data_IF_327876543444
#
_entry.id   IF_327876543444
#
_cell.length_a   1.000
_cell.length_b   1.000
_cell.length_c   1.000
_cell.angle_alpha   90.00
_cell.angle_beta   90.00
_cell.angle_gamma   90.00
#
_symmetry.space_group_name_H-M   'P 1'
#
loop_
_entity.id
_entity.type
_entity.pdbx_description
1 polymer ?
#
# COMPACT_ATOMS: atom_id res chain seq x y z
N UNK A 1 -71.14 38.41 10.88
CA UNK A 1 -71.61 36.62 10.72
C UNK A 1 -70.64 35.94 9.70
N UNK A 2 -70.49 34.56 9.92
CA UNK A 2 -69.43 34.01 9.05
C UNK A 2 -67.92 33.59 9.33
N UNK A 3 -67.45 32.73 10.64
CA UNK A 3 -66.28 32.45 10.95
C UNK A 3 -66.08 31.04 9.42
N UNK A 4 -64.72 31.25 9.03
CA UNK A 4 -63.90 30.28 8.09
C UNK A 4 -62.92 29.49 8.84
N UNK A 5 -62.42 28.49 9.07
CA UNK A 5 -61.74 27.95 9.87
C UNK A 5 -60.47 27.70 8.97
N UNK A 6 -59.12 28.12 9.61
CA UNK A 6 -57.65 27.65 9.40
C UNK A 6 -57.79 26.49 8.99
N UNK A 7 -56.58 26.04 8.31
CA UNK A 7 -56.31 25.36 7.48
C UNK A 7 -54.42 25.32 7.75
N UNK A 8 -54.67 24.25 9.16
CA UNK A 8 -53.16 24.65 9.68
C UNK A 8 -52.40 23.09 8.68
N UNK A 9 -51.26 23.41 8.14
CA UNK A 9 -50.70 22.87 7.01
C UNK A 9 -49.28 22.17 8.54
N UNK A 10 -49.37 20.94 8.86
CA UNK A 10 -47.90 20.58 9.51
C UNK A 10 -46.92 20.17 8.58
N UNK A 11 -46.29 20.88 9.11
CA UNK A 11 -44.72 20.87 8.46
C UNK A 11 -44.36 19.62 8.91
N UNK A 12 -44.01 18.47 8.40
CA UNK A 12 -43.41 17.52 8.97
C UNK A 12 -41.90 17.60 8.82
N UNK A 13 -41.10 17.62 9.55
CA UNK A 13 -39.39 17.66 9.54
C UNK A 13 -38.79 16.22 8.80
N UNK A 14 -38.64 15.81 7.98
CA UNK A 14 -38.14 14.98 6.97
C UNK A 14 -36.81 14.55 7.08
N UNK A 15 -36.43 14.16 8.61
CA UNK A 15 -34.94 13.96 8.69
C UNK A 15 -34.18 12.77 7.62
N UNK A 16 -33.32 13.71 7.13
CA UNK A 16 -32.85 12.95 6.23
C UNK A 16 -31.18 12.42 6.86
N UNK A 17 -31.18 11.28 7.67
CA UNK A 17 -30.18 10.22 7.86
C UNK A 17 -29.36 10.15 6.70
N UNK A 18 -28.24 10.88 6.81
CA UNK A 18 -26.96 10.78 6.09
C UNK A 18 -26.26 9.73 7.21
N UNK A 19 -26.00 8.41 6.01
CA UNK A 19 -25.10 7.25 6.15
C UNK A 19 -24.21 7.47 5.81
N UNK A 20 -23.01 8.00 6.31
CA UNK A 20 -21.89 7.81 6.70
C UNK A 20 -21.22 6.08 6.12
N UNK A 21 -20.78 6.40 5.20
CA UNK A 21 -20.54 4.66 4.31
C UNK A 21 -18.95 4.73 5.07
N UNK A 22 -18.50 3.82 6.00
CA UNK A 22 -16.94 4.07 6.47
C UNK A 22 -16.72 2.90 5.82
N UNK A 23 -15.71 3.22 4.31
CA UNK A 23 -15.07 2.51 3.40
C UNK A 23 -14.27 1.38 4.64
N UNK A 24 -14.02 0.39 4.66
CA UNK A 24 -13.53 -0.32 4.91
C UNK A 24 -11.93 -0.60 4.13
N UNK A 25 -11.08 0.54 4.27
CA UNK A 25 -10.03 0.36 3.87
C UNK A 25 -9.27 -0.85 4.25
N UNK A 26 -8.92 -1.48 2.80
CA UNK A 26 -8.00 -3.18 2.57
C UNK A 26 -7.07 -2.07 3.63
N UNK A 27 -6.05 -3.68 4.56
CA UNK A 27 -5.43 -3.38 5.75
C UNK A 27 -4.21 -3.16 5.33
N UNK A 28 -3.23 -2.23 4.84
CA UNK A 28 -1.83 -2.50 4.84
C UNK A 28 -1.43 -1.49 6.13
N UNK A 29 0.10 -2.15 6.27
CA UNK A 29 0.35 -1.61 7.72
C UNK A 29 1.83 -1.16 7.17
N UNK A 30 2.14 0.15 7.47
CA UNK A 30 3.67 0.28 7.64
C UNK A 30 3.97 -0.42 8.31
N UNK A 31 5.19 -0.72 8.03
CA UNK A 31 6.45 -1.33 7.81
C UNK A 31 8.28 -0.43 7.73
N UNK A 32 8.68 -0.56 8.79
CA UNK A 32 9.92 0.72 8.89
C UNK A 32 10.98 0.03 8.23
N UNK A 33 11.03 -0.76 7.46
CA UNK A 33 12.56 -1.54 6.67
C UNK A 33 11.69 -2.28 5.68
N UNK A 34 12.52 -1.70 4.66
CA UNK A 34 11.99 -2.32 3.28
C UNK A 34 13.20 -3.31 2.95
N UNK A 35 12.94 -4.68 2.81
CA UNK A 35 14.12 -5.56 2.13
C UNK A 35 14.10 -5.49 0.82
N UNK A 36 15.43 -5.81 0.25
CA UNK A 36 15.21 -5.08 -0.97
C UNK A 36 16.37 -6.28 -1.97
N UNK A 37 16.16 -6.33 -3.09
CA UNK A 37 17.33 -7.11 -3.55
C UNK A 37 17.36 -6.18 -5.00
N UNK A 38 18.85 -6.60 -4.55
CA UNK A 38 19.48 -5.50 -6.19
C UNK A 38 19.97 -7.02 -6.96
N UNK A 39 20.38 -6.99 -8.76
CA UNK A 39 21.08 -7.51 -9.22
C UNK A 39 21.84 -7.10 -9.99
N UNK A 40 23.29 -7.65 -9.92
CA UNK A 40 24.50 -7.32 -11.21
C UNK A 40 24.00 -8.28 -12.22
N UNK A 41 23.53 -7.79 -13.35
CA UNK A 41 23.30 -8.26 -14.64
C UNK A 41 24.59 -8.97 -15.10
N UNK A 42 25.79 -8.03 -15.07
CA UNK A 42 27.18 -8.75 -15.73
C UNK A 42 27.83 -9.70 -15.11
N UNK A 43 27.70 -9.86 -13.84
CA UNK A 43 28.02 -10.92 -12.92
C UNK A 43 27.04 -11.69 -12.98
N UNK A 44 25.95 -11.64 -12.50
CA UNK A 44 24.61 -12.35 -12.22
C UNK A 44 24.73 -12.68 -10.71
N UNK A 45 25.64 -11.48 -10.22
CA UNK A 45 25.37 -11.40 -8.94
C UNK A 45 24.15 -10.91 -8.16
N UNK A 46 23.57 -11.89 -7.01
CA UNK A 46 22.06 -11.40 -6.66
C UNK A 46 22.94 -10.81 -4.87
N UNK A 47 22.50 -10.00 -4.54
CA UNK A 47 22.65 -9.08 -3.17
C UNK A 47 21.21 -9.21 -2.66
N UNK A 48 21.47 -9.01 -1.28
CA UNK A 48 19.84 -8.53 -0.52
C UNK A 48 20.14 -7.88 0.43
N UNK A 49 19.39 -6.53 0.64
CA UNK A 49 20.22 -5.65 1.56
C UNK A 49 18.61 -5.05 2.35
N UNK A 50 18.78 -4.34 3.52
CA UNK A 50 17.69 -4.06 4.27
C UNK A 50 17.64 -2.50 3.90
N UNK A 51 16.92 -1.92 3.52
CA UNK A 51 16.77 -0.12 3.76
C UNK A 51 15.82 0.40 4.95
N UNK A 52 16.27 0.86 5.61
CA UNK A 52 15.25 1.47 6.86
C UNK A 52 14.26 2.39 6.15
N UNK A 53 13.30 2.83 6.03
CA UNK A 53 12.37 3.97 5.81
C UNK A 53 12.37 5.25 6.07
N UNK A 54 13.25 6.42 5.19
CA UNK A 54 13.62 7.31 5.38
C UNK A 54 15.02 7.33 5.51
N UNK A 55 15.66 6.23 5.21
CA UNK A 55 16.86 6.33 5.03
C UNK A 55 17.57 6.24 3.35
N UNK A 56 18.60 6.21 3.16
CA UNK A 56 19.67 5.46 1.82
C UNK A 56 20.33 4.65 1.88
N UNK A 57 20.52 3.25 0.78
CA UNK A 57 21.47 2.28 1.13
C UNK A 57 21.63 2.89 -0.83
N UNK A 58 23.33 2.06 -0.89
CA UNK A 58 23.90 2.34 -2.16
C UNK A 58 24.12 1.02 -2.21
N UNK A 59 23.91 0.97 -3.78
CA UNK A 59 24.07 -0.21 -4.44
C UNK A 59 24.74 0.08 -5.64
N UNK A 60 25.99 -0.29 -5.40
CA UNK A 60 26.99 0.04 -6.00
C UNK A 60 26.79 1.15 -7.13
N UNK A 61 26.40 1.65 -7.89
CA UNK A 61 26.09 3.52 -8.56
C UNK A 61 25.01 3.29 -8.03
N UNK A 62 24.13 2.95 -7.62
CA UNK A 62 22.91 3.25 -7.49
C UNK A 62 22.87 3.85 -5.70
N UNK A 63 21.88 4.85 -5.78
CA UNK A 63 21.36 5.03 -4.59
C UNK A 63 19.94 4.99 -4.40
N UNK A 64 19.71 4.28 -3.47
CA UNK A 64 18.35 3.92 -2.99
C UNK A 64 17.36 4.55 -1.86
N UNK A 65 16.70 5.03 -2.28
CA UNK A 65 15.69 5.70 -1.20
C UNK A 65 14.37 5.16 -0.88
N UNK A 66 14.23 4.16 0.18
CA UNK A 66 12.83 4.17 0.54
C UNK A 66 11.73 4.80 1.23
N UNK A 67 10.85 5.90 0.96
CA UNK A 67 10.13 6.97 1.48
C UNK A 67 8.87 6.10 2.23
N UNK A 68 8.10 5.00 1.41
CA UNK A 68 7.56 4.33 2.75
C UNK A 68 7.40 2.66 2.13
N UNK A 69 7.00 2.02 3.06
CA UNK A 69 7.19 0.54 2.96
C UNK A 69 5.85 -0.11 3.93
N UNK A 70 4.90 -0.70 3.12
CA UNK A 70 3.58 -1.45 3.67
C UNK A 70 3.92 -2.74 3.51
N UNK A 71 2.76 -3.42 4.20
CA UNK A 71 2.64 -4.93 4.12
C UNK A 71 0.91 -5.24 4.05
N UNK A 72 0.36 -6.17 3.79
CA UNK A 72 -0.49 -6.61 3.86
C UNK A 72 -1.04 -7.46 4.80
N UNK A 73 -2.33 -6.62 5.59
CA UNK A 73 -2.70 -8.21 6.59
C UNK A 73 -2.48 -9.49 6.58
N UNK A 74 -2.01 -10.15 7.58
CA UNK A 74 -2.24 -11.60 7.52
C UNK A 74 -3.88 -12.44 6.48
N UNK A 75 -4.58 -11.75 6.61
CA UNK A 75 -6.09 -12.50 5.94
C UNK A 75 -6.25 -11.74 4.74
N UNK A 76 -5.20 -11.17 4.13
CA UNK A 76 -5.15 -10.64 2.57
C UNK A 76 -4.17 -11.42 2.05
N UNK A 77 -4.78 -11.41 0.59
CA UNK A 77 -3.62 -11.45 -0.38
C UNK A 77 -2.01 -11.20 0.06
N UNK A 78 -0.99 -11.97 0.19
CA UNK A 78 0.54 -11.62 0.66
C UNK A 78 0.89 -10.56 -0.36
N UNK A 79 0.97 -9.21 0.12
CA UNK A 79 1.77 -7.99 -0.57
C UNK A 79 2.93 -6.96 0.48
N UNK A 80 3.65 -7.14 -0.67
CA UNK A 80 3.93 -5.68 0.48
C UNK A 80 4.55 -4.46 -0.81
N UNK A 81 4.40 -3.54 -0.70
CA UNK A 81 4.44 -2.59 -1.12
C UNK A 81 5.26 -1.24 -0.90
N UNK A 82 6.57 -0.63 -1.60
CA UNK A 82 7.51 0.52 -1.38
C UNK A 82 7.11 1.35 -2.01
N UNK A 83 7.47 2.77 -1.45
CA UNK A 83 7.69 3.81 -2.21
C UNK A 83 9.22 3.98 -2.89
N UNK A 84 9.78 4.15 -3.62
CA UNK A 84 11.22 3.83 -3.66
C UNK A 84 11.90 5.02 -4.69
N UNK A 85 12.89 5.86 -4.27
CA UNK A 85 13.67 6.85 -5.15
C UNK A 85 14.96 6.15 -5.58
N UNK A 86 15.04 5.95 -6.86
CA UNK A 86 16.68 5.70 -6.84
C UNK A 86 16.81 6.40 -8.21
N UNK A 87 18.71 6.76 -7.51
CA UNK A 87 19.43 8.05 -8.09
C UNK A 87 20.66 6.62 -8.85
N UNK A 88 21.17 7.37 -10.17
CA UNK A 88 22.31 6.62 -10.19
C UNK A 88 23.68 8.05 -10.30
N UNK A 89 24.48 7.69 -9.47
CA UNK A 89 25.65 8.22 -9.13
C UNK A 89 27.04 7.75 -9.58
N UNK A 90 27.48 8.39 -10.44
CA UNK A 90 28.66 8.16 -11.66
C UNK A 90 29.80 8.78 -11.00
N UNK A 91 31.04 8.87 -11.06
CA UNK A 91 31.75 9.32 -10.72
C UNK A 91 32.27 10.57 -11.99
N UNK A 92 31.73 11.84 -11.39
CA UNK A 92 31.94 12.96 -12.45
C UNK A 92 30.96 13.45 -12.73
N UNK A 93 29.79 12.45 -12.78
CA UNK A 93 28.83 13.12 -13.34
C UNK A 93 27.49 13.40 -12.37
N UNK A 94 26.62 14.20 -12.86
CA UNK A 94 25.23 15.21 -12.00
C UNK A 94 24.58 13.89 -11.54
N UNK A 95 24.23 13.80 -10.20
CA UNK A 95 23.11 12.36 -9.96
C UNK A 95 21.79 12.70 -10.85
N UNK A 96 21.61 11.54 -11.34
CA UNK A 96 20.39 11.26 -12.38
C UNK A 96 19.67 10.05 -11.57
N UNK A 97 17.98 10.79 -11.30
CA UNK A 97 17.10 9.80 -10.76
C UNK A 97 16.58 8.76 -11.96
N UNK A 98 16.27 7.29 -11.45
CA UNK A 98 16.60 6.59 -12.62
C UNK A 98 15.01 6.03 -12.53
N UNK A 99 14.77 6.18 -11.03
CA UNK A 99 13.03 5.71 -10.71
C UNK A 99 12.34 6.93 -9.78
N UNK A 100 10.91 6.53 -9.57
CA UNK A 100 10.62 7.19 -8.46
C UNK A 100 8.81 6.59 -8.70
N UNK A 101 8.84 5.75 -7.79
CA UNK A 101 7.25 5.40 -7.65
C UNK A 101 7.54 4.10 -6.90
N UNK A 102 5.84 3.25 -6.69
CA UNK A 102 5.53 2.19 -5.94
C UNK A 102 5.99 1.00 -6.50
N UNK A 103 7.10 -0.14 -5.64
CA UNK A 103 7.46 -1.07 -6.01
C UNK A 103 6.93 -1.78 -5.51
N UNK A 104 6.22 -3.37 -6.27
CA UNK A 104 5.02 -4.31 -5.03
C UNK A 104 6.44 -5.77 -5.42
N UNK A 105 6.09 -6.39 -4.03
CA UNK A 105 7.08 -7.57 -4.22
C UNK A 105 6.14 -8.77 -4.94
N UNK A 106 4.87 -8.81 -5.28
CA UNK A 106 4.31 -9.69 -6.20
C UNK A 106 4.42 -9.39 -7.66
N UNK A 107 4.82 -8.38 -7.97
CA UNK A 107 4.82 -7.82 -8.98
C UNK A 107 5.83 -7.21 -9.50
N UNK A 108 7.33 -7.80 -9.91
CA UNK A 108 8.72 -6.84 -9.89
C UNK A 108 8.60 -5.95 -11.70
N UNK A 109 7.61 -6.79 -12.07
CA UNK A 109 8.31 -6.42 -13.48
C UNK A 109 7.57 -5.33 -14.09
N UNK A 110 6.17 -4.46 -12.90
CA UNK A 110 5.56 -3.20 -13.23
C UNK A 110 6.53 -2.20 -12.43
N UNK A 111 7.28 -2.50 -11.74
CA UNK A 111 8.22 -1.38 -11.42
C UNK A 111 10.19 -1.40 -11.57
N UNK A 112 9.99 -2.30 -12.67
CA UNK A 112 11.46 -2.17 -13.35
C UNK A 112 12.34 -1.78 -13.51
N UNK A 113 13.61 -0.88 -12.94
CA UNK A 113 14.38 -0.17 -13.31
C UNK A 113 15.20 -0.38 -14.88
N UNK A 114 15.05 0.74 -15.27
CA UNK A 114 15.75 0.90 -16.72
C UNK A 114 16.90 0.85 -16.70
N UNK A 115 17.92 0.01 -16.38
CA UNK A 115 19.64 0.55 -16.61
C UNK A 115 20.00 -0.84 -16.92
N UNK A 116 21.21 -0.85 -17.90
CA UNK A 116 21.77 -1.71 -18.44
C UNK A 116 22.29 -2.51 -17.72
N UNK A 117 22.80 -2.46 -16.31
CA UNK A 117 24.13 -3.28 -15.67
C UNK A 117 23.12 -3.96 -13.86
N UNK A 118 21.79 -3.09 -13.67
CA UNK A 118 21.34 -3.12 -12.19
C UNK A 118 19.98 -3.35 -12.64
N UNK A 119 19.85 -4.37 -11.74
CA UNK A 119 18.68 -4.27 -11.09
C UNK A 119 17.91 -4.11 -9.78
N UNK A 120 16.83 -3.87 -9.31
CA UNK A 120 16.33 -3.23 -7.72
C UNK A 120 14.76 -4.32 -7.76
N UNK A 121 14.88 -4.90 -6.75
CA UNK A 121 13.21 -5.13 -6.32
C UNK A 121 13.51 -5.34 -4.96
N UNK A 122 11.95 -4.77 -4.67
CA UNK A 122 11.05 -5.07 -3.24
C UNK A 122 11.05 -6.68 -3.10
N UNK A 123 11.79 -7.37 -2.00
CA UNK A 123 11.27 -8.27 -1.76
C UNK A 123 10.41 -8.63 -0.45
N UNK A 124 10.22 -7.31 0.72
CA UNK A 124 9.45 -8.06 2.32
C UNK A 124 9.67 -6.21 2.67
N UNK A 125 8.20 -6.01 3.20
CA UNK A 125 8.64 -4.97 4.01
C UNK A 125 8.35 -5.59 5.48
N UNK A 126 9.16 -5.28 6.58
CA UNK A 126 9.16 -6.12 7.97
C UNK A 126 9.46 -5.16 8.98
N UNK A 127 9.04 -5.20 10.67
CA UNK A 127 9.55 -4.99 11.32
C UNK A 127 10.70 -5.27 12.25
N UNK A 128 11.50 -4.53 12.34
CA UNK A 128 12.97 -4.79 13.44
C UNK A 128 12.78 -5.88 14.04
N UNK A 129 14.08 -6.57 14.37
CA UNK A 129 13.74 -7.77 14.96
C UNK A 129 13.37 -7.60 16.70
N UNK A 130 12.41 -8.45 17.15
CA UNK A 130 12.21 -7.93 18.25
C UNK A 130 10.78 -6.91 18.37
N UNK A 131 10.62 -6.23 17.34
CA UNK A 131 9.26 -5.80 17.40
C UNK A 131 7.94 -6.49 18.29
N UNK A 132 7.21 -5.62 18.61
CA UNK A 132 5.84 -6.62 19.12
C UNK A 132 5.04 -6.50 17.73
N UNK A 133 4.14 -8.00 17.53
CA UNK A 133 3.19 -7.87 16.02
C UNK A 133 2.40 -6.83 16.16
N UNK A 134 2.17 -6.56 14.71
CA UNK A 134 0.97 -4.99 14.62
C UNK A 134 -0.29 -5.44 15.27
N UNK A 135 -0.93 -4.64 15.68
CA UNK A 135 -2.16 -4.79 16.21
C UNK A 135 -3.23 -5.55 15.06
N UNK A 136 -3.80 -6.56 15.17
CA UNK A 136 -4.79 -7.00 14.25
C UNK A 136 -5.67 -6.18 13.73
N UNK A 137 -5.76 -6.38 12.34
CA UNK A 137 -6.27 -4.82 11.52
C UNK A 137 -8.08 -5.53 11.91
N UNK A 138 -8.52 -4.18 11.73
CA UNK A 138 -10.18 -4.31 12.27
C UNK A 138 -10.69 -5.01 11.44
N UNK A 139 -11.70 -6.53 11.76
CA UNK A 139 -12.28 -7.13 11.62
C UNK A 139 -12.70 -6.73 10.55
N UNK A 140 -12.66 -6.70 9.09
CA UNK A 140 -13.99 -6.65 7.77
C UNK A 140 -15.03 -7.28 8.42
N UNK A 141 -16.50 -6.38 8.61
CA UNK A 141 -17.61 -7.15 8.38
C UNK A 141 -17.91 -8.16 7.76
N UNK A 142 -18.37 -9.58 8.18
CA UNK A 142 -18.32 -10.93 6.98
C UNK A 142 -19.21 -10.65 6.15
N UNK A 143 -19.53 -9.99 4.61
CA UNK A 143 -20.67 -10.02 3.94
C UNK A 143 -21.87 -11.07 4.58
N UNK A 144 -22.87 -10.22 4.34
CA UNK A 144 -24.16 -10.92 4.56
C UNK A 144 -24.28 -11.96 3.51
N UNK A 145 -24.33 -13.40 4.14
CA UNK A 145 -24.42 -15.03 3.43
C UNK A 145 -25.76 -15.13 2.75
N UNK A 146 -25.73 -14.85 1.45
CA UNK A 146 -26.68 -14.90 0.19
C UNK A 146 -27.26 -16.13 0.71
N UNK A 147 -28.74 -15.89 1.42
CA UNK A 147 -29.58 -17.12 1.62
C UNK A 147 -29.70 -17.77 0.27
N UNK A 148 -29.33 -18.55 -0.14
CA UNK A 148 -29.97 -19.77 -1.40
C UNK A 148 -31.57 -19.81 -1.18
N UNK A 149 -32.66 -19.34 -1.65
CA UNK A 149 -33.81 -19.27 -1.47
C UNK A 149 -33.75 -20.93 -2.50
N UNK A 150 -34.15 -21.65 -1.45
CA UNK A 150 -34.55 -23.15 -1.93
C UNK A 150 -36.02 -23.09 -2.69
N UNK A 151 -36.10 -23.39 -4.10
CA UNK A 151 -37.01 -23.15 -4.87
C UNK A 151 -37.39 -24.93 -5.36
N UNK A 152 -37.92 -25.29 -4.49
CA UNK A 152 -38.50 -26.24 -4.16
C UNK A 152 -39.84 -26.65 -5.36
N UNK A 153 -39.97 -27.34 -6.56
CA UNK A 153 -40.42 -27.90 -7.38
C UNK A 153 -40.46 -29.32 -8.12
#
# INVERSE_FOLDING_TARGET
MRLGPALGALLAPTLMTLLWATGAAAGMTAEPIAVMQGLDKITARVSRFEVPVGKTATFFTLSIEVRDCEKSAPEDRPENAAFVEIYENRPGEEKSRLFSGWMFSSSPALSAIEHPVYDVNLLECKAPPGAPPPPPAPSSPKPPGRSRGNTAR
#
